data_IF_049702082993
#
_entry.id   IF_049702082993
#
_cell.length_a   1.000
_cell.length_b   1.000
_cell.length_c   1.000
_cell.angle_alpha   90.00
_cell.angle_beta   90.00
_cell.angle_gamma   90.00
#
_symmetry.space_group_name_H-M   'P 1'
#
loop_
_entity.id
_entity.type
_entity.pdbx_description
1 polymer ?
#
# COMPACT_ATOMS: atom_id res chain seq x y z
N UNK A 1 -45.51 6.40 9.79
CA UNK A 1 -44.42 6.19 9.82
C UNK A 1 -43.51 5.31 8.60
N UNK A 2 -42.42 5.48 8.36
CA UNK A 2 -41.92 4.08 7.70
C UNK A 2 -41.37 3.27 8.73
N UNK A 3 -41.45 1.96 8.24
CA UNK A 3 -40.60 1.28 9.06
C UNK A 3 -40.41 -0.38 8.31
N UNK A 4 -39.20 -0.85 9.03
CA UNK A 4 -38.43 -1.95 8.55
C UNK A 4 -39.23 -3.23 8.16
N UNK A 5 -39.64 -3.60 7.18
CA UNK A 5 -40.37 -4.15 6.24
C UNK A 5 -39.43 -5.88 6.76
N UNK A 6 -38.50 -5.47 6.54
CA UNK A 6 -37.54 -7.28 6.48
C UNK A 6 -35.90 -7.07 7.22
N UNK A 7 -35.46 -7.44 7.87
CA UNK A 7 -33.88 -7.89 8.20
C UNK A 7 -33.80 -9.73 7.95
N UNK A 8 -32.54 -9.54 7.27
CA UNK A 8 -31.37 -11.27 7.57
C UNK A 8 -30.54 -10.62 8.16
N UNK A 9 -29.89 -11.70 8.56
CA UNK A 9 -28.95 -11.98 9.85
C UNK A 9 -28.41 -10.25 10.33
N UNK A 10 -29.18 -10.15 11.51
CA UNK A 10 -29.53 -9.31 12.13
C UNK A 10 -27.94 -8.63 12.81
N UNK A 11 -27.44 -8.08 12.11
CA UNK A 11 -26.23 -7.26 13.03
C UNK A 11 -26.40 -6.08 14.09
N UNK A 12 -27.69 -5.32 13.81
CA UNK A 12 -28.04 -4.17 14.85
C UNK A 12 -28.44 -4.92 15.62
N UNK A 13 -29.84 -4.14 16.55
CA UNK A 13 -30.47 -4.04 17.90
C UNK A 13 -32.24 -4.01 17.44
N UNK A 14 -32.18 -3.43 15.79
CA UNK A 14 -33.64 -3.05 15.08
C UNK A 14 -34.59 -4.51 15.12
N UNK A 15 -35.72 -4.62 14.93
CA UNK A 15 -36.89 -5.46 15.01
C UNK A 15 -38.02 -5.21 13.07
N UNK A 16 -38.62 -5.60 13.15
CA UNK A 16 -39.54 -5.44 11.79
C UNK A 16 -40.39 -4.69 12.44
N UNK A 17 -41.02 -4.04 11.81
CA UNK A 17 -42.03 -2.75 12.64
C UNK A 17 -40.94 -1.64 13.15
N UNK A 18 -39.82 -1.47 13.74
CA UNK A 18 -39.26 -0.52 14.19
C UNK A 18 -39.18 0.41 12.95
N UNK A 19 -39.36 2.20 13.30
CA UNK A 19 -39.10 3.24 12.22
C UNK A 19 -37.85 2.99 11.87
N UNK A 20 -38.27 3.40 10.51
CA UNK A 20 -36.89 3.01 9.11
C UNK A 20 -36.02 4.15 9.33
N UNK A 21 -36.32 5.31 9.67
CA UNK A 21 -35.65 6.72 9.72
C UNK A 21 -35.18 6.89 8.80
N UNK A 22 -35.70 7.15 7.49
CA UNK A 22 -35.28 6.76 5.69
C UNK A 22 -35.91 8.47 5.71
N UNK A 23 -35.88 9.52 6.70
CA UNK A 23 -36.15 10.60 6.26
C UNK A 23 -35.12 11.61 5.92
N UNK A 24 -34.14 10.92 6.25
CA UNK A 24 -32.43 11.67 6.19
C UNK A 24 -32.31 11.08 4.28
N UNK A 25 -32.87 10.12 4.31
CA UNK A 25 -32.68 9.42 2.43
C UNK A 25 -33.06 10.18 1.55
N UNK A 26 -34.89 10.64 1.97
CA UNK A 26 -35.79 11.02 0.59
C UNK A 26 -35.44 12.63 0.07
N UNK A 27 -34.31 12.90 0.92
CA UNK A 27 -33.67 14.60 0.58
C UNK A 27 -32.14 14.41 -0.10
N UNK A 28 -31.93 13.43 -0.49
CA UNK A 28 -30.35 13.28 -1.33
C UNK A 28 -30.63 12.00 -2.71
N UNK A 29 -31.60 11.55 -2.66
CA UNK A 29 -32.22 10.26 -3.52
C UNK A 29 -32.09 10.75 -4.74
N UNK A 30 -31.04 11.55 -5.66
CA UNK A 30 -30.79 11.66 -6.86
C UNK A 30 -30.18 10.48 -7.66
N UNK A 31 -29.70 9.35 -7.09
CA UNK A 31 -28.91 8.24 -6.87
C UNK A 31 -29.97 6.86 -6.88
N UNK A 32 -29.76 6.25 -7.69
CA UNK A 32 -30.18 4.90 -7.18
C UNK A 32 -29.75 4.30 -6.46
N UNK A 33 -28.24 4.21 -6.27
CA UNK A 33 -28.02 3.99 -5.32
C UNK A 33 -27.00 4.93 -4.29
N UNK A 34 -26.78 4.29 -3.38
CA UNK A 34 -25.73 5.17 -2.51
C UNK A 34 -24.70 4.34 -1.56
N UNK A 35 -23.57 4.70 -1.45
CA UNK A 35 -22.09 4.57 -1.19
C UNK A 35 -21.54 4.11 -2.07
N UNK A 36 -20.53 3.43 -1.62
CA UNK A 36 -19.89 2.46 0.02
C UNK A 36 -20.02 3.67 0.72
N UNK A 37 -20.78 3.79 1.75
CA UNK A 37 -20.44 4.45 3.15
C UNK A 37 -20.25 3.92 4.44
N UNK A 38 -19.41 4.67 5.34
CA UNK A 38 -19.31 4.35 6.59
C UNK A 38 -20.18 4.59 7.63
N UNK A 39 -20.61 3.99 8.57
CA UNK A 39 -21.34 3.74 9.56
C UNK A 39 -20.39 2.64 10.80
N UNK A 40 -21.12 3.73 12.10
CA UNK A 40 -20.97 2.33 13.28
C UNK A 40 -21.96 1.88 13.90
N UNK A 41 -21.76 0.89 14.05
CA UNK A 41 -22.64 -0.07 14.95
C UNK A 41 -22.98 0.23 16.51
N UNK A 42 -24.16 -0.16 16.58
CA UNK A 42 -24.56 0.05 18.06
C UNK A 42 -23.47 -0.32 19.23
N UNK A 43 -22.61 -1.40 18.94
CA UNK A 43 -21.43 -2.51 19.83
C UNK A 43 -20.10 -1.55 19.09
N UNK A 44 -20.02 -0.23 18.77
CA UNK A 44 -19.00 0.39 18.04
C UNK A 44 -18.03 0.25 17.33
N UNK A 45 -18.40 -1.18 16.20
CA UNK A 45 -18.03 -1.94 15.49
C UNK A 45 -18.10 -1.08 14.21
N UNK A 46 -17.28 -0.83 13.24
CA UNK A 46 -17.32 -0.46 12.21
C UNK A 46 -18.29 -1.27 10.98
N UNK A 47 -18.75 -0.39 10.77
CA UNK A 47 -20.05 -1.67 9.43
C UNK A 47 -19.37 -0.38 8.07
N UNK A 48 -19.37 -1.11 6.63
CA UNK A 48 -19.39 -0.71 5.25
C UNK A 48 -20.79 -0.83 5.01
N UNK A 49 -21.33 0.66 4.19
CA UNK A 49 -23.23 0.32 3.98
C UNK A 49 -23.03 0.98 2.64
N UNK A 50 -24.17 -0.04 1.81
CA UNK A 50 -24.83 0.46 0.89
C UNK A 50 -26.50 0.40 0.58
N UNK A 51 -26.84 1.71 0.25
CA UNK A 51 -28.31 1.43 0.26
C UNK A 51 -28.64 1.84 -1.22
N UNK A 52 -29.91 0.97 -1.51
CA UNK A 52 -30.55 1.07 -2.97
C UNK A 52 -31.90 1.48 -2.85
N UNK A 53 -32.25 2.63 -4.05
CA UNK A 53 -33.74 2.55 -3.68
C UNK A 53 -34.57 1.64 -3.90
N UNK A 54 -35.55 1.12 -4.03
CA UNK A 54 -36.40 -0.24 -4.60
C UNK A 54 -37.39 0.79 -5.02
N UNK A 55 -37.47 0.48 -6.65
CA UNK A 55 -38.50 1.14 -7.36
C UNK A 55 -39.99 0.54 -6.85
N UNK A 56 -40.82 1.57 -7.26
CA UNK A 56 -42.33 1.08 -7.32
C UNK A 56 -43.15 1.09 -8.51
N UNK A 57 -44.04 -0.01 -8.53
CA UNK A 57 -45.18 -0.07 -9.64
C UNK A 57 -46.34 1.15 -9.45
N UNK A 58 -46.11 1.49 -8.29
CA UNK A 58 -46.94 2.50 -8.07
C UNK A 58 -46.09 3.53 -7.43
N UNK A 59 -46.86 4.89 -8.56
CA UNK A 59 -45.80 6.50 -7.98
C UNK A 59 -45.58 6.94 -6.72
N UNK A 60 -46.12 6.17 -5.30
CA UNK A 60 -45.74 6.68 -4.09
C UNK A 60 -45.35 5.90 -3.16
N UNK A 61 -44.92 4.46 -3.37
CA UNK A 61 -43.98 3.80 -2.20
C UNK A 61 -42.59 3.60 -3.07
N UNK A 62 -41.95 4.36 -2.64
CA UNK A 62 -40.53 3.69 -2.55
C UNK A 62 -39.80 3.31 -1.28
N UNK A 63 -38.93 2.39 -1.47
CA UNK A 63 -38.50 1.20 -0.54
C UNK A 63 -37.07 1.30 -0.60
N UNK A 64 -35.77 1.06 0.68
CA UNK A 64 -35.11 1.21 0.65
C UNK A 64 -34.16 0.19 0.99
N UNK A 65 -33.69 -0.59 0.09
CA UNK A 65 -32.36 -1.91 0.92
C UNK A 65 -31.40 -1.60 1.05
N UNK A 66 -31.10 -2.31 2.44
CA UNK A 66 -29.78 -1.44 3.12
C UNK A 66 -28.87 -2.97 3.44
N UNK A 67 -27.98 -3.42 2.47
CA UNK A 67 -26.65 -3.77 2.45
C UNK A 67 -25.97 -3.35 4.02
N UNK A 68 -25.53 -3.93 4.86
CA UNK A 68 -24.37 -3.44 5.75
C UNK A 68 -23.50 -4.99 6.43
N UNK A 69 -22.18 -4.56 6.17
CA UNK A 69 -20.85 -5.80 6.58
C UNK A 69 -20.21 -5.02 7.11
N UNK A 70 -19.89 -5.88 8.47
CA UNK A 70 -19.26 -5.82 9.31
C UNK A 70 -17.59 -5.98 8.92
N UNK A 71 -16.94 -4.59 9.01
CA UNK A 71 -15.41 -4.85 8.75
C UNK A 71 -14.66 -4.71 10.23
N UNK A 72 -14.77 -4.88 11.30
CA UNK A 72 -13.98 -4.84 12.22
C UNK A 72 -13.21 -6.06 11.99
N UNK A 73 -13.09 -7.30 11.85
CA UNK A 73 -12.30 -8.38 11.80
C UNK A 73 -11.26 -7.84 10.87
N UNK A 74 -11.84 -7.32 9.88
CA UNK A 74 -10.43 -6.89 8.80
C UNK A 74 -9.84 -5.90 9.51
N UNK A 75 -10.15 -5.17 10.35
CA UNK A 75 -9.17 -4.14 11.02
C UNK A 75 -8.28 -4.80 11.80
N UNK A 76 -8.85 -6.05 12.80
CA UNK A 76 -7.70 -6.68 13.26
C UNK A 76 -7.03 -7.40 12.51
N UNK A 77 -7.12 -7.70 11.62
CA UNK A 77 -6.40 -8.53 10.55
C UNK A 77 -5.02 -7.73 9.95
N UNK A 78 -5.40 -6.37 9.59
CA UNK A 78 -4.74 -5.39 9.21
C UNK A 78 -3.61 -5.14 10.31
N UNK A 79 -3.91 -4.99 11.62
CA UNK A 79 -3.28 -5.07 12.82
C UNK A 79 -2.15 -5.73 12.71
N UNK A 80 -2.28 -6.77 12.85
CA UNK A 80 -1.87 -8.17 12.15
C UNK A 80 -0.98 -7.99 11.75
N UNK A 81 -1.26 -7.83 10.37
CA UNK A 81 -0.16 -7.79 8.86
C UNK A 81 0.65 -6.21 9.58
N UNK A 82 0.59 -5.32 10.14
CA UNK A 82 1.33 -4.14 10.17
C UNK A 82 2.33 -4.91 11.30
N UNK A 83 1.56 -5.36 12.10
CA UNK A 83 2.60 -5.95 13.47
C UNK A 83 4.34 -6.64 12.78
N UNK A 84 3.90 -7.80 11.78
CA UNK A 84 4.31 -8.34 11.36
C UNK A 84 5.52 -7.99 9.96
N UNK A 85 5.18 -6.76 9.55
CA UNK A 85 5.65 -5.81 8.51
C UNK A 85 6.84 -5.20 8.92
N UNK A 86 5.95 -4.59 9.95
CA UNK A 86 7.39 -3.75 10.85
C UNK A 86 8.25 -4.06 11.70
N UNK A 87 7.72 -5.52 11.67
CA UNK A 87 8.76 -6.25 12.92
C UNK A 87 8.50 -5.52 13.84
N UNK A 88 7.52 -6.11 15.29
CA UNK A 88 8.07 -5.94 16.34
C UNK A 88 9.03 -6.45 17.46
N UNK A 89 9.82 -5.47 17.29
CA UNK A 89 11.38 -5.95 18.34
C UNK A 89 12.64 -6.50 17.22
N UNK A 90 12.23 -6.10 16.34
CA UNK A 90 13.34 -5.72 15.63
C UNK A 90 14.73 -4.84 16.19
N UNK A 91 16.11 -5.94 16.47
CA UNK A 91 17.06 -5.75 16.78
C UNK A 91 18.33 -5.49 15.76
N UNK A 92 19.03 -5.12 16.35
CA UNK A 92 19.66 -4.26 15.30
C UNK A 92 20.52 -5.90 14.99
N UNK A 93 21.04 -6.28 13.66
CA UNK A 93 21.51 -7.52 13.19
C UNK A 93 23.47 -7.38 14.70
N UNK A 94 23.66 -8.56 14.99
CA UNK A 94 24.92 -8.96 15.53
C UNK A 94 26.10 -7.91 14.78
N UNK A 95 26.98 -7.42 15.00
CA UNK A 95 28.18 -6.59 14.81
C UNK A 95 28.87 -7.46 13.81
N UNK A 96 28.74 -8.95 14.14
CA UNK A 96 29.61 -9.78 13.49
C UNK A 96 28.97 -10.32 12.10
N UNK A 97 27.43 -9.69 12.13
CA UNK A 97 26.91 -10.33 10.52
C UNK A 97 27.10 -8.74 9.73
N UNK A 98 27.69 -7.60 10.35
CA UNK A 98 27.78 -6.21 9.85
C UNK A 98 29.35 -6.68 9.06
N UNK A 99 29.64 -6.98 9.11
CA UNK A 99 31.17 -7.19 8.62
C UNK A 99 31.19 -7.59 7.28
N UNK A 100 30.08 -8.10 6.17
CA UNK A 100 29.78 -8.56 5.21
C UNK A 100 28.83 -7.12 4.55
N UNK A 101 28.39 -6.05 5.38
CA UNK A 101 27.29 -5.09 5.10
C UNK A 101 27.80 -4.35 3.87
N UNK A 102 28.75 -4.53 3.03
CA UNK A 102 29.49 -3.66 2.42
C UNK A 102 28.07 -3.67 0.74
N UNK A 103 27.25 -4.68 0.43
CA UNK A 103 26.32 -5.27 -0.44
C UNK A 103 25.14 -4.59 -0.09
N UNK A 104 24.54 -4.30 1.48
CA UNK A 104 23.78 -3.89 1.59
C UNK A 104 23.55 -2.38 1.71
N UNK A 105 24.55 -2.04 2.14
CA UNK A 105 24.53 -0.66 1.77
C UNK A 105 25.12 -0.19 0.47
N UNK A 106 25.09 -0.70 -0.79
CA UNK A 106 25.17 -0.60 -2.02
C UNK A 106 23.84 -0.51 -2.12
N UNK A 107 23.02 -1.36 -1.83
CA UNK A 107 21.46 -1.69 -2.20
C UNK A 107 20.64 -0.64 -1.81
N UNK A 108 20.83 -0.71 -0.22
CA UNK A 108 20.47 0.94 0.37
C UNK A 108 20.38 2.19 -0.72
N UNK A 109 21.85 2.60 -0.93
CA UNK A 109 22.14 3.47 -1.92
C UNK A 109 21.62 3.41 -3.15
N UNK A 110 21.68 2.16 -3.80
CA UNK A 110 21.16 1.99 -4.89
C UNK A 110 19.11 2.36 -5.13
N UNK A 111 18.78 2.06 -4.06
CA UNK A 111 17.17 2.04 -3.76
C UNK A 111 16.91 3.69 -4.07
N UNK A 112 18.01 3.98 -2.69
CA UNK A 112 17.82 5.37 -2.47
C UNK A 112 17.74 6.52 -3.96
N UNK A 113 18.87 6.17 -4.77
CA UNK A 113 19.34 6.92 -5.88
C UNK A 113 17.97 6.60 -7.13
N UNK A 114 17.45 5.60 -6.69
CA UNK A 114 16.45 5.03 -7.95
C UNK A 114 15.01 5.98 -7.40
N UNK A 115 14.64 5.66 -6.08
CA UNK A 115 13.40 6.53 -5.76
C UNK A 115 13.92 8.05 -5.93
N UNK A 116 14.78 8.99 -5.42
CA UNK A 116 14.47 10.09 -5.61
C UNK A 116 14.34 10.49 -7.73
N UNK A 117 14.79 9.38 -8.35
CA UNK A 117 14.72 9.93 -9.86
C UNK A 117 13.27 9.11 -10.25
N UNK A 118 12.57 8.49 -9.81
CA UNK A 118 12.03 7.70 -9.68
C UNK A 118 11.76 6.77 -10.69
N UNK A 119 13.24 5.85 -11.15
CA UNK A 119 13.49 5.16 -11.95
C UNK A 119 13.16 3.51 -10.91
N UNK A 120 13.29 3.02 -11.99
CA UNK A 120 13.17 0.99 -11.80
C UNK A 120 14.54 0.45 -12.43
N UNK A 121 14.80 -0.39 -11.44
CA UNK A 121 16.04 -1.16 -11.84
C UNK A 121 16.38 -1.80 -12.93
N UNK A 122 14.99 -2.36 -13.40
CA UNK A 122 14.82 -2.99 -14.86
C UNK A 122 14.45 -2.00 -16.29
N UNK A 123 14.10 -0.96 -15.78
CA UNK A 123 13.94 0.61 -16.51
C UNK A 123 15.45 1.43 -16.87
N UNK A 124 16.66 0.91 -16.21
CA UNK A 124 17.77 1.66 -15.90
C UNK A 124 18.19 1.75 -17.89
N UNK A 125 17.75 2.98 -18.86
CA UNK A 125 18.84 3.41 -19.44
C UNK A 125 20.54 3.00 -19.51
N UNK A 126 21.46 3.03 -20.70
CA UNK A 126 22.93 3.13 -20.50
C UNK A 126 23.61 4.04 -19.74
N UNK A 127 22.80 5.27 -20.08
CA UNK A 127 23.29 6.55 -19.34
C UNK A 127 22.82 6.71 -17.81
N UNK A 128 21.68 6.34 -17.62
CA UNK A 128 21.51 5.83 -16.23
C UNK A 128 22.33 4.70 -15.19
N UNK A 129 22.64 3.78 -15.83
CA UNK A 129 23.95 3.06 -15.49
C UNK A 129 24.81 3.49 -15.12
N UNK A 130 24.94 4.31 -16.38
CA UNK A 130 26.98 5.14 -16.04
C UNK A 130 26.95 6.26 -14.96
N UNK A 131 25.59 7.10 -14.79
CA UNK A 131 25.50 7.95 -13.47
C UNK A 131 25.24 7.45 -12.05
N UNK A 132 24.99 6.00 -11.69
CA UNK A 132 24.41 5.16 -11.18
C UNK A 132 25.74 5.00 -10.33
N UNK A 133 26.73 4.32 -11.42
CA UNK A 133 27.97 3.68 -11.34
C UNK A 133 28.77 4.81 -10.71
N UNK A 134 28.75 5.90 -11.39
CA UNK A 134 29.60 7.39 -10.88
C UNK A 134 29.37 7.57 -9.58
N UNK A 135 27.97 7.81 -9.25
CA UNK A 135 27.15 8.06 -7.80
C UNK A 135 27.83 7.03 -6.53
N UNK A 136 27.66 5.59 -6.88
CA UNK A 136 28.53 4.60 -6.49
C UNK A 136 29.89 5.00 -6.25
N UNK A 137 30.71 5.55 -6.89
CA UNK A 137 31.82 5.99 -7.36
C UNK A 137 32.28 6.91 -6.22
N UNK A 138 31.46 7.69 -6.23
CA UNK A 138 31.66 8.82 -4.99
C UNK A 138 31.01 8.59 -4.07
N UNK A 139 30.33 7.70 -3.35
CA UNK A 139 29.80 7.37 -2.35
C UNK A 139 30.75 6.36 -1.38
N UNK A 140 32.17 5.62 -2.22
CA UNK A 140 33.05 5.02 -1.65
C UNK A 140 32.82 3.52 -1.98
N UNK A 141 31.54 2.86 -2.46
CA UNK A 141 31.10 1.68 -3.13
C UNK A 141 32.33 1.01 -3.21
N UNK A 142 33.18 1.14 -3.80
CA UNK A 142 34.64 0.17 -4.58
C UNK A 142 35.10 0.01 -3.65
N UNK A 143 35.21 0.29 -2.46
CA UNK A 143 36.66 0.06 -1.36
C UNK A 143 36.30 -0.99 -0.86
N UNK A 144 35.23 -2.20 -1.10
CA UNK A 144 35.09 -3.30 -0.82
C UNK A 144 35.64 -5.02 -1.93
N UNK A 145 36.54 -5.49 -1.73
CA UNK A 145 36.84 -6.43 -1.99
C UNK A 145 35.58 -7.60 -2.74
N UNK A 146 35.46 -6.89 -4.04
CA UNK A 146 34.46 -7.74 -5.18
C UNK A 146 33.58 -6.78 -5.28
N UNK A 147 33.48 -5.51 -4.62
CA UNK A 147 32.72 -4.54 -4.81
C UNK A 147 32.15 -4.08 -6.46
N UNK A 148 32.92 -4.30 -7.10
CA UNK A 148 32.94 -3.68 -8.73
C UNK A 148 31.96 -5.32 -9.44
N UNK A 149 32.44 -6.26 -9.04
CA UNK A 149 31.45 -7.65 -9.56
C UNK A 149 30.07 -8.03 -9.56
N UNK A 150 29.59 -7.26 -7.92
CA UNK A 150 28.43 -7.01 -7.11
C UNK A 150 27.78 -5.92 -7.72
N UNK A 151 28.14 -5.04 -8.13
CA UNK A 151 27.16 -3.79 -8.57
C UNK A 151 27.50 -4.15 -10.28
N UNK A 152 28.14 -4.69 -11.28
CA UNK A 152 28.15 -5.01 -12.47
C UNK A 152 26.69 -6.28 -12.56
N UNK A 153 26.99 -7.04 -11.85
CA UNK A 153 26.12 -8.34 -11.95
C UNK A 153 24.05 -7.64 -11.20
N UNK A 154 24.22 -6.59 -10.53
CA UNK A 154 22.82 -6.11 -9.80
C UNK A 154 22.75 -4.83 -11.07
N UNK A 155 23.33 -4.05 -11.67
CA UNK A 155 23.05 -3.44 -12.67
C UNK A 155 23.17 -3.89 -14.30
N UNK A 156 22.57 -5.19 -14.52
CA UNK A 156 23.43 -6.03 -15.78
C UNK A 156 23.75 -5.36 -16.99
N UNK A 157 25.70 -5.53 -16.54
CA UNK A 157 26.48 -4.73 -16.60
C UNK A 157 27.51 -5.79 -17.42
N UNK A 158 28.55 -5.66 -18.04
CA UNK A 158 29.98 -6.67 -18.04
C UNK A 158 30.50 -6.00 -17.26
N UNK A 159 31.23 -6.93 -16.24
CA UNK A 159 32.35 -6.17 -15.41
C UNK A 159 33.44 -5.28 -15.97
N UNK A 160 33.98 -5.64 -17.44
CA UNK A 160 34.86 -4.56 -18.10
C UNK A 160 34.12 -3.05 -18.72
N UNK A 161 32.85 -3.30 -18.78
CA UNK A 161 32.22 -1.91 -18.44
C UNK A 161 32.28 -1.15 -17.07
N UNK A 162 32.04 -2.03 -16.37
CA UNK A 162 32.16 -1.10 -15.09
C UNK A 162 33.47 -0.81 -14.39
N UNK A 163 34.56 -1.53 -15.09
CA UNK A 163 36.18 -0.77 -14.87
C UNK A 163 36.51 0.03 -15.39
N UNK A 164 36.03 0.21 -16.94
CA UNK A 164 35.99 0.99 -17.79
C UNK A 164 35.75 2.83 -17.10
N UNK A 165 34.62 2.59 -16.71
CA UNK A 165 34.09 3.84 -16.00
C UNK A 165 34.90 3.87 -14.78
N UNK A 166 35.19 3.11 -13.87
CA UNK A 166 36.04 3.65 -12.50
C UNK A 166 37.55 4.08 -13.46
N UNK A 167 37.77 3.32 -14.42
CA UNK A 167 39.16 3.82 -14.87
C UNK A 167 39.41 5.40 -15.10
N UNK A 168 38.17 5.58 -16.25
CA UNK A 168 38.06 7.14 -16.40
C UNK A 168 37.54 8.08 -15.73
N UNK A 169 36.86 7.70 -14.14
CA UNK A 169 36.74 8.81 -13.03
C UNK A 169 37.70 8.79 -12.44
N UNK A 170 39.02 7.92 -12.24
CA UNK A 170 40.04 8.01 -11.32
C UNK A 170 41.10 8.96 -12.30
N UNK A 171 41.07 8.86 -13.60
CA UNK A 171 41.75 9.67 -14.71
C UNK A 171 41.32 11.25 -14.57
N UNK A 172 40.42 11.91 -14.51
CA UNK A 172 39.54 12.56 -13.87
C UNK A 172 39.43 13.60 -12.66
N UNK A 173 40.12 12.88 -11.88
CA UNK A 173 40.34 12.86 -10.26
C UNK A 173 42.00 13.84 -10.41
#
# INVERSE_FOLDING_TARGET
SQSIAYIANNLSKRAIGDDSALEEIEGTADEEVMGPYEKMNWDGRRMRCVSMLLPSESSDAVGVMCINFNVAAFDDVKKVLDLFITGAGLVRPPEELFKDDWQERINSFLHGWLRERQLALNSLSRDHKRELVEALYAEGAFNGKSAANYIANVLDMGRATVYKHLKQMREDV
#
